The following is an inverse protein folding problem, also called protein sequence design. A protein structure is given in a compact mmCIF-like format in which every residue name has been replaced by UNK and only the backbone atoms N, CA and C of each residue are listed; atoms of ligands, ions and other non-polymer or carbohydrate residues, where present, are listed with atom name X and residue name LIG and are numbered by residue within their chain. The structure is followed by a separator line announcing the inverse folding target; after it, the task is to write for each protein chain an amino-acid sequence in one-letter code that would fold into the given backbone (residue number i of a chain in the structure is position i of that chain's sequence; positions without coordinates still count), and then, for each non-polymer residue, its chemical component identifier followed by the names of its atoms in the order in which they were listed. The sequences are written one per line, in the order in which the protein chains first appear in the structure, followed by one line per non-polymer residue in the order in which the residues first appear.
data_IF_307204259663
#
_entry.id   IF_307204259663
#
_cell.length_a   1.000
_cell.length_b   1.000
_cell.length_c   1.000
_cell.angle_alpha   90.00
_cell.angle_beta   90.00
_cell.angle_gamma   90.00
#
_symmetry.space_group_name_H-M   'P 1'
#
loop_
_entity.id
_entity.type
_entity.pdbx_description
1 polymer ?
#
# COMPACT_ATOMS: atom_id res chain seq x y z
N UNK A 1 -5.70 -25.38 -3.71
CA UNK A 1 -4.85 -25.84 -2.83
C UNK A 1 -4.73 -25.19 -1.18
N UNK A 2 -4.78 -25.42 -0.56
CA UNK A 2 -5.16 -24.74 0.65
C UNK A 2 -3.63 -24.90 1.22
N UNK A 3 -2.93 -23.93 1.49
CA UNK A 3 -1.68 -23.76 2.38
C UNK A 3 -2.13 -23.70 3.30
N UNK A 4 -2.16 -25.00 4.60
CA UNK A 4 -2.58 -25.02 5.82
C UNK A 4 -2.20 -23.68 6.78
N UNK A 5 -2.03 -22.36 6.64
CA UNK A 5 -2.06 -21.86 7.68
C UNK A 5 -2.18 -22.39 9.49
N UNK A 6 -1.30 -23.06 9.87
CA UNK A 6 -1.44 -23.39 11.40
C UNK A 6 -1.35 -22.40 12.41
N UNK A 7 -1.29 -21.06 12.11
CA UNK A 7 -0.91 -19.98 12.53
C UNK A 7 -2.32 -19.35 12.79
N UNK A 8 -3.41 -19.66 14.39
CA UNK A 8 -4.29 -18.78 14.95
C UNK A 8 -4.24 -17.33 14.91
N UNK A 9 -4.47 -16.72 13.47
CA UNK A 9 -3.92 -15.07 13.62
C UNK A 9 -4.73 -14.48 14.39
N UNK A 10 -4.92 -14.20 15.49
CA UNK A 10 -5.84 -13.30 16.47
C UNK A 10 -5.15 -11.77 16.50
N UNK A 11 -5.83 -10.98 15.80
CA UNK A 11 -5.54 -9.75 16.15
C UNK A 11 -6.61 -8.56 17.34
N UNK A 12 -6.26 -8.09 18.87
CA UNK A 12 -6.80 -8.05 19.78
C UNK A 12 -8.64 -8.69 20.17
N UNK A 13 -8.09 -9.61 20.36
CA UNK A 13 -8.90 -10.75 20.52
C UNK A 13 -10.07 -11.23 18.84
N UNK A 14 -9.91 -10.31 18.26
CA UNK A 14 -10.45 -10.63 16.82
C UNK A 14 -9.56 -12.27 15.51
N UNK A 15 -10.88 -13.14 15.64
CA UNK A 15 -10.13 -13.98 14.87
C UNK A 15 -10.19 -13.53 13.63
N UNK A 16 -9.22 -14.02 12.64
CA UNK A 16 -8.40 -13.45 10.92
C UNK A 16 -8.92 -15.09 10.37
N UNK A 17 -9.65 -15.38 9.59
CA UNK A 17 -9.61 -16.23 7.99
C UNK A 17 -9.42 -15.90 7.16
N UNK A 18 -8.94 -16.87 6.00
CA UNK A 18 -9.09 -16.62 4.89
C UNK A 18 -10.35 -17.30 4.41
N UNK A 19 -10.89 -16.95 3.21
CA UNK A 19 -12.17 -17.27 3.03
C UNK A 19 -11.54 -17.96 0.97
N UNK A 20 -12.55 -18.57 1.02
CA UNK A 20 -12.58 -18.81 -0.70
C UNK A 20 -12.97 -17.82 -1.72
N UNK A 21 -13.76 -16.53 -1.01
CA UNK A 21 -14.20 -15.24 -1.85
C UNK A 21 -12.62 -15.18 -2.04
N UNK A 22 -12.93 -14.49 -3.39
CA UNK A 22 -12.03 -13.84 -4.18
C UNK A 22 -12.03 -12.11 -4.09
N UNK A 23 -10.93 -11.40 -2.99
CA UNK A 23 -11.12 -10.48 -2.89
C UNK A 23 -11.18 -9.72 -4.05
N UNK A 24 -11.86 -8.32 -3.72
CA UNK A 24 -12.20 -7.28 -5.02
C UNK A 24 -10.44 -6.93 -5.30
N UNK A 25 -10.99 -6.25 -6.51
CA UNK A 25 -9.76 -5.58 -6.45
C UNK A 25 -9.42 -4.23 -5.91
N UNK A 26 -10.81 -3.56 -5.14
CA UNK A 26 -10.27 -2.33 -4.85
C UNK A 26 -10.15 -2.66 -3.13
N UNK A 27 -10.48 -3.92 -2.63
CA UNK A 27 -9.86 -4.77 -1.44
C UNK A 27 -8.62 -4.97 -1.63
N UNK A 28 -7.72 -5.48 -2.88
CA UNK A 28 -6.60 -6.05 -2.30
C UNK A 28 -5.86 -4.21 -2.64
N UNK A 29 -6.22 -3.44 -3.13
CA UNK A 29 -5.39 -2.61 -3.38
C UNK A 29 -5.46 -1.25 -2.00
N UNK A 30 -6.35 -1.66 -1.12
CA UNK A 30 -6.55 -0.85 0.00
C UNK A 30 -5.48 -1.77 1.01
N UNK A 31 -5.75 -3.04 0.76
CA UNK A 31 -4.95 -3.81 2.02
C UNK A 31 -3.25 -3.57 1.52
N UNK A 32 -2.93 -3.06 0.01
CA UNK A 32 -1.86 -2.49 -0.13
C UNK A 32 -1.33 -1.15 0.14
N UNK A 33 -1.84 -0.63 -0.20
CA UNK A 33 -2.01 0.94 0.16
C UNK A 33 -1.72 1.28 2.20
N UNK A 34 -2.24 0.28 2.44
CA UNK A 34 -2.12 -0.05 4.40
C UNK A 34 -0.87 -0.70 4.59
N UNK A 35 -0.50 -1.58 3.39
CA UNK A 35 0.40 -1.90 4.12
C UNK A 35 2.20 -1.31 3.41
N UNK A 36 2.09 -0.37 2.19
CA UNK A 36 2.98 0.85 2.02
C UNK A 36 2.93 1.97 3.12
N UNK A 37 2.17 2.69 3.54
CA UNK A 37 1.84 3.49 4.59
C UNK A 37 2.38 2.65 5.86
N UNK A 38 2.28 1.45 5.79
CA UNK A 38 3.21 0.95 7.79
C UNK A 38 4.52 0.81 6.90
N UNK A 39 4.99 0.94 5.95
CA UNK A 39 6.71 0.22 5.87
C UNK A 39 7.05 1.38 4.92
N UNK A 40 6.53 3.20 5.61
CA UNK A 40 7.17 4.50 5.32
C UNK A 40 7.21 4.53 3.78
N UNK A 41 6.64 3.38 2.88
CA UNK A 41 7.32 3.74 1.55
C UNK A 41 6.97 4.77 0.75
N UNK A 42 6.18 5.97 1.23
CA UNK A 42 6.67 7.38 0.43
C UNK A 42 7.53 7.95 0.91
N UNK A 43 7.73 8.02 2.07
CA UNK A 43 8.85 8.71 2.71
C UNK A 43 10.31 7.71 2.49
N UNK A 44 10.61 6.98 2.11
CA UNK A 44 11.64 5.98 1.76
C UNK A 44 11.91 6.28 -0.02
N UNK A 45 10.67 6.28 -1.17
CA UNK A 45 11.39 6.41 -1.97
C UNK A 45 11.49 8.26 -2.29
N UNK A 46 10.97 9.04 -1.47
CA UNK A 46 11.30 10.60 -1.44
C UNK A 46 12.56 10.61 -1.15
N UNK A 47 13.37 10.28 -0.06
CA UNK A 47 14.68 10.07 0.29
C UNK A 47 15.58 9.42 -0.70
N UNK A 48 14.95 8.85 -1.50
CA UNK A 48 15.89 7.74 -2.62
C UNK A 48 15.60 8.81 -3.98
N UNK A 49 14.74 9.39 -3.93
CA UNK A 49 14.25 10.40 -5.40
C UNK A 49 13.88 11.84 -4.71
N UNK A 50 14.66 12.30 -4.59
CA UNK A 50 14.95 13.60 -4.04
C UNK A 50 13.78 14.70 -5.11
N UNK A 51 12.44 14.11 -5.63
CA UNK A 51 11.82 15.38 -6.84
C UNK A 51 10.91 16.15 -5.51
N UNK A 52 11.27 17.34 -6.00
CA UNK A 52 10.79 18.97 -5.72
C UNK A 52 9.94 19.76 -6.98
N UNK A 53 8.89 18.26 -6.87
CA UNK A 53 8.45 19.16 -8.21
C UNK A 53 7.15 20.27 -7.79
N UNK A 54 7.27 21.50 -8.00
CA UNK A 54 6.34 22.74 -8.00
C UNK A 54 6.23 23.28 -8.95
N UNK A 55 4.73 23.15 -9.07
CA UNK A 55 3.55 24.06 -10.40
C UNK A 55 4.18 25.55 -9.88
N UNK A 56 4.65 25.90 -11.44
CA UNK A 56 4.28 27.43 -11.34
C UNK A 56 3.34 28.42 -10.89
N UNK A 57 2.60 27.84 -10.70
CA UNK A 57 0.84 28.23 -10.63
C UNK A 57 1.16 28.13 -9.00
N UNK A 58 1.70 27.44 -8.11
CA UNK A 58 1.21 26.98 -7.16
C UNK A 58 -0.09 25.82 -6.47
N UNK A 59 -0.27 25.84 -7.96
CA UNK A 59 -1.94 24.65 -7.63
C UNK A 59 -1.13 23.26 -7.44
N UNK A 60 -0.83 22.59 -6.14
CA UNK A 60 -1.06 21.35 -5.64
C UNK A 60 0.92 20.88 -6.50
N UNK A 61 1.16 19.89 -5.52
CA UNK A 61 2.30 18.86 -5.86
C UNK A 61 1.97 17.86 -6.59
N UNK A 62 2.48 17.66 -7.59
CA UNK A 62 1.90 16.83 -8.75
C UNK A 62 2.85 16.13 -8.31
N UNK A 63 2.15 15.01 -7.80
CA UNK A 63 2.80 13.67 -7.58
C UNK A 63 2.63 12.80 -8.85
N UNK A 64 3.68 12.97 -9.54
CA UNK A 64 3.90 12.16 -10.59
C UNK A 64 5.03 11.18 -10.65
N UNK A 65 5.47 11.03 -9.75
CA UNK A 65 6.29 10.23 -9.71
C UNK A 65 6.63 8.64 -9.82
N UNK A 66 5.24 8.15 -9.52
CA UNK A 66 4.95 6.85 -10.52
C UNK A 66 4.70 6.87 -11.60
N UNK A 67 4.63 7.39 -12.74
CA UNK A 67 4.62 7.81 -13.91
C UNK A 67 5.70 7.37 -15.06
N UNK A 68 7.07 7.56 -14.03
CA UNK A 68 7.89 7.37 -14.96
C UNK A 68 9.12 6.49 -14.84
N UNK A 69 8.98 5.72 -13.97
CA UNK A 69 9.66 4.43 -13.58
C UNK A 69 9.83 3.21 -13.63
N UNK A 70 8.59 3.06 -15.03
CA UNK A 70 8.34 1.72 -15.24
C UNK A 70 8.66 2.45 -16.98
#
# INVERSE_FOLDING_TARGET
MHSKCTTKIEINKVGIEFTEKKITAYGGFSLLAAFFEKIHLREAIGSIIPIDEKSPNSIGMYSKILAYTL
#
